data_IF_926712844240
#
_entry.id   IF_926712844240
#
_cell.length_a   1.000
_cell.length_b   1.000
_cell.length_c   1.000
_cell.angle_alpha   90.00
_cell.angle_beta   90.00
_cell.angle_gamma   90.00
#
_symmetry.space_group_name_H-M   'P 1'
#
loop_
_entity.id
_entity.type
_entity.pdbx_description
1 polymer ?
#
# COMPACT_ATOMS: atom_id res chain seq x y z
N UNK A 1 -18.59 18.20 -6.55
CA UNK A 1 -19.69 17.40 -5.23
C UNK A 1 -21.27 18.10 -6.04
N UNK A 2 -21.44 19.19 -5.40
CA UNK A 2 -22.78 20.29 -5.35
C UNK A 2 -23.15 20.06 -6.43
N UNK A 3 -22.67 20.55 -7.81
CA UNK A 3 -23.08 20.72 -9.01
C UNK A 3 -22.93 19.74 -9.89
N UNK A 4 -22.49 18.27 -9.63
CA UNK A 4 -22.91 16.93 -10.11
C UNK A 4 -24.09 16.73 -9.46
N UNK A 5 -24.42 16.52 -8.30
CA UNK A 5 -25.47 16.47 -7.77
C UNK A 5 -26.88 17.26 -8.50
N UNK A 6 -26.21 18.29 -8.29
CA UNK A 6 -27.60 19.11 -9.73
C UNK A 6 -27.74 18.76 -10.63
N UNK A 7 -26.38 18.62 -11.62
CA UNK A 7 -26.93 17.79 -12.92
C UNK A 7 -27.85 16.44 -12.73
N UNK A 8 -27.15 15.58 -11.75
CA UNK A 8 -27.76 14.37 -12.30
C UNK A 8 -29.23 14.07 -11.37
N UNK A 9 -29.38 15.08 -10.33
CA UNK A 9 -30.78 14.94 -9.78
C UNK A 9 -31.21 15.52 -10.85
N UNK A 10 -31.71 16.50 -11.70
CA UNK A 10 -32.44 17.09 -12.35
C UNK A 10 -32.90 15.45 -13.56
N UNK A 11 -32.38 14.60 -13.77
CA UNK A 11 -32.21 13.33 -14.41
C UNK A 11 -32.68 12.15 -13.45
N UNK A 12 -32.62 12.09 -12.49
CA UNK A 12 -32.94 11.01 -11.74
C UNK A 12 -33.98 10.99 -10.61
N UNK A 13 -34.21 12.68 -10.45
CA UNK A 13 -35.00 12.80 -9.39
C UNK A 13 -36.11 13.75 -9.70
N UNK A 14 -37.40 13.77 -10.15
CA UNK A 14 -38.19 14.45 -9.75
C UNK A 14 -38.14 16.12 -9.18
N UNK A 15 -37.87 17.06 -9.57
CA UNK A 15 -37.57 17.97 -9.20
C UNK A 15 -38.47 19.12 -8.91
N UNK A 16 -40.03 18.40 -8.65
CA UNK A 16 -41.27 18.98 -8.35
C UNK A 16 -41.42 18.67 -6.68
N UNK A 17 -40.77 17.30 -5.97
CA UNK A 17 -40.90 16.91 -4.50
C UNK A 17 -39.59 17.05 -4.16
N UNK A 18 -38.45 17.28 -4.19
CA UNK A 18 -37.49 16.95 -3.34
C UNK A 18 -36.55 17.79 -3.69
N UNK A 19 -36.02 18.51 -2.34
CA UNK A 19 -35.21 20.31 -2.13
C UNK A 19 -33.81 19.48 -1.88
N UNK A 20 -32.84 19.53 -2.95
CA UNK A 20 -31.38 18.56 -1.88
C UNK A 20 -30.53 19.84 -1.01
N UNK A 21 -30.38 19.19 0.21
CA UNK A 21 -30.20 19.75 1.02
C UNK A 21 -28.62 20.88 1.09
N UNK A 22 -28.43 21.41 -0.06
CA UNK A 22 -27.03 22.31 -0.67
C UNK A 22 -26.37 23.08 0.45
N UNK A 23 -27.00 23.44 1.55
CA UNK A 23 -26.36 24.47 2.96
C UNK A 23 -25.25 23.36 3.64
N UNK A 24 -26.12 22.13 3.82
CA UNK A 24 -25.36 21.20 4.70
C UNK A 24 -24.09 20.02 4.00
N UNK A 25 -24.19 20.13 2.60
CA UNK A 25 -23.65 19.53 1.97
C UNK A 25 -22.16 20.53 2.26
N UNK A 26 -22.29 21.95 1.83
CA UNK A 26 -21.07 22.73 2.14
C UNK A 26 -20.96 22.92 3.22
N UNK A 27 -21.48 23.23 4.58
CA UNK A 27 -20.94 22.93 5.91
C UNK A 27 -20.02 21.83 5.72
N UNK A 28 -20.41 20.50 5.47
CA UNK A 28 -19.72 19.36 5.91
C UNK A 28 -18.25 19.24 4.39
N UNK A 29 -18.61 20.07 3.80
CA UNK A 29 -17.22 20.25 2.89
C UNK A 29 -16.50 21.34 3.84
N UNK A 30 -16.51 22.44 4.23
CA UNK A 30 -16.23 23.49 5.17
C UNK A 30 -15.34 22.48 6.31
N UNK A 31 -15.94 21.67 7.06
CA UNK A 31 -15.59 20.93 7.91
C UNK A 31 -14.64 20.12 7.84
N UNK A 32 -14.21 19.36 6.36
CA UNK A 32 -13.22 18.46 6.04
C UNK A 32 -12.02 19.57 5.41
N UNK A 33 -12.21 20.77 5.14
CA UNK A 33 -11.60 22.05 4.42
C UNK A 33 -10.70 22.50 5.49
N UNK A 34 -11.37 23.00 6.52
CA UNK A 34 -10.92 23.13 7.73
C UNK A 34 -9.30 22.74 8.60
N UNK A 35 -9.52 21.71 8.39
CA UNK A 35 -8.24 20.57 8.97
C UNK A 35 -7.77 20.52 8.11
N UNK A 36 -7.84 20.75 6.79
CA UNK A 36 -6.87 20.42 6.43
C UNK A 36 -5.91 21.25 5.69
N UNK A 37 -6.99 22.98 5.19
CA UNK A 37 -5.66 23.99 5.42
C UNK A 37 -5.12 24.30 6.44
N UNK A 38 -5.29 24.16 8.25
CA UNK A 38 -4.97 23.97 9.28
C UNK A 38 -3.57 23.22 9.39
N UNK A 39 -3.65 22.09 8.49
CA UNK A 39 -2.66 20.46 8.73
C UNK A 39 -1.64 21.56 7.51
N UNK A 40 -2.05 22.20 6.51
CA UNK A 40 -1.17 22.98 5.48
C UNK A 40 -0.20 23.61 6.13
N UNK A 41 -1.11 25.23 6.54
CA UNK A 41 -0.72 25.86 7.12
C UNK A 41 0.35 25.67 8.36
N UNK A 42 0.21 24.64 9.68
CA UNK A 42 1.04 23.95 10.22
C UNK A 42 2.36 23.61 9.69
N UNK A 43 2.41 22.78 8.66
CA UNK A 43 3.65 22.34 7.75
C UNK A 43 4.30 23.25 7.13
N UNK A 44 4.12 25.00 6.94
CA UNK A 44 4.91 26.03 6.58
C UNK A 44 5.04 26.71 7.04
N UNK A 45 4.56 26.70 8.90
CA UNK A 45 5.08 27.81 10.00
C UNK A 45 5.87 27.15 10.14
N UNK A 46 5.96 25.81 11.10
CA UNK A 46 6.76 24.95 11.85
C UNK A 46 6.82 23.46 11.47
N UNK A 47 7.80 23.21 10.52
CA UNK A 47 7.73 21.93 9.73
C UNK A 47 8.62 21.03 11.09
N UNK A 48 9.21 21.55 11.99
CA UNK A 48 9.50 20.36 13.29
C UNK A 48 8.25 19.98 13.93
N UNK A 49 7.15 20.68 14.39
CA UNK A 49 5.71 20.19 14.56
C UNK A 49 5.46 19.23 13.98
N UNK A 50 5.34 19.87 12.55
CA UNK A 50 4.68 18.98 11.75
C UNK A 50 5.24 17.40 11.57
N UNK A 51 6.51 17.49 11.84
CA UNK A 51 7.63 16.30 11.70
C UNK A 51 6.89 14.96 13.01
N UNK A 52 7.01 15.66 13.96
CA UNK A 52 6.42 14.98 15.31
C UNK A 52 4.58 14.58 15.18
N UNK A 53 4.03 15.32 15.03
CA UNK A 53 2.48 15.08 14.33
C UNK A 53 2.32 14.12 13.30
N UNK A 54 2.77 14.29 12.07
CA UNK A 54 3.29 13.31 11.43
C UNK A 54 3.67 11.67 11.87
N UNK A 55 4.69 11.68 12.48
CA UNK A 55 4.63 10.64 13.65
C UNK A 55 3.57 9.59 14.21
N UNK A 56 3.17 10.67 14.61
CA UNK A 56 1.81 10.63 15.41
C UNK A 56 0.02 9.89 14.65
N UNK A 57 0.35 10.50 13.48
CA UNK A 57 -0.58 10.38 12.89
C UNK A 57 -1.00 9.13 12.14
N UNK A 58 0.76 8.42 11.58
CA UNK A 58 1.08 6.81 11.73
C UNK A 58 0.20 6.36 12.42
N UNK A 59 0.06 5.80 13.97
CA UNK A 59 -0.54 5.02 14.62
C UNK A 59 -1.79 5.23 15.02
N UNK A 60 -2.27 6.35 15.24
CA UNK A 60 -3.86 7.02 14.97
C UNK A 60 -4.14 6.47 13.52
N UNK A 61 -3.81 6.36 12.65
CA UNK A 61 -4.72 5.54 11.45
C UNK A 61 -4.93 4.06 11.55
N UNK A 62 -3.97 3.38 12.24
CA UNK A 62 -3.91 2.15 12.20
C UNK A 62 -5.29 2.31 13.61
N UNK A 63 -4.94 2.78 14.86
CA UNK A 63 -6.05 2.10 15.85
C UNK A 63 -7.41 2.95 14.82
N UNK A 64 -7.28 3.28 14.43
CA UNK A 64 -8.82 4.26 13.58
C UNK A 64 -9.42 3.40 12.72
N UNK A 65 -8.51 2.62 12.14
CA UNK A 65 -8.91 1.60 11.18
C UNK A 65 -9.55 0.18 12.36
N UNK A 66 -8.34 -0.07 13.03
CA UNK A 66 -8.94 -1.19 13.80
C UNK A 66 -10.18 -1.03 14.18
N UNK A 67 -10.65 0.01 15.50
CA UNK A 67 -11.72 1.08 15.92
C UNK A 67 -13.03 0.67 14.87
N UNK A 68 -12.79 1.35 13.46
CA UNK A 68 -14.05 1.33 13.03
C UNK A 68 -14.55 0.07 12.55
N UNK A 69 -13.60 -1.32 12.34
CA UNK A 69 -13.71 -2.43 12.26
C UNK A 69 -14.44 -3.45 13.13
N UNK A 70 -14.14 -2.98 14.60
CA UNK A 70 -14.85 -3.50 15.69
C UNK A 70 -16.04 -3.10 16.13
N UNK A 71 -16.04 -1.57 15.87
CA UNK A 71 -17.53 -1.18 16.61
C UNK A 71 -18.20 -1.09 15.27
N UNK A 72 -17.52 -0.50 14.34
CA UNK A 72 -18.83 -0.43 13.07
C UNK A 72 -19.25 -1.92 12.85
N UNK A 73 -18.60 -2.82 12.81
CA UNK A 73 -18.99 -4.42 12.58
C UNK A 73 -20.18 -4.61 13.88
N UNK A 74 -19.76 -4.40 15.18
CA UNK A 74 -21.07 -4.38 16.27
C UNK A 74 -22.19 -3.50 16.09
N UNK A 75 -21.71 -2.33 15.86
CA UNK A 75 -23.33 -1.41 15.21
C UNK A 75 -23.96 -1.80 14.29
N UNK A 76 -23.27 -2.25 13.59
CA UNK A 76 -24.14 -2.37 12.46
C UNK A 76 -24.01 -4.03 12.44
N UNK A 77 -24.04 -4.80 13.60
CA UNK A 77 -24.74 -6.28 13.30
C UNK A 77 -26.12 -6.86 12.66
N UNK A 78 -27.11 -5.88 12.58
CA UNK A 78 -28.04 -5.90 11.74
C UNK A 78 -28.47 -5.86 10.78
N UNK A 79 -27.53 -4.71 10.01
CA UNK A 79 -26.68 -4.61 8.41
C UNK A 79 -26.30 -5.98 8.23
N UNK A 80 -25.52 -6.55 8.65
CA UNK A 80 -24.63 -7.89 8.62
C UNK A 80 -25.54 -9.12 8.65
N UNK A 81 -26.71 -8.78 9.17
CA UNK A 81 -27.63 -9.79 8.78
C UNK A 81 -28.76 -10.02 7.73
N UNK A 82 -28.79 -8.43 6.95
CA UNK A 82 -29.68 -8.44 5.83
C UNK A 82 -28.52 -8.46 4.69
N UNK A 83 -27.41 -8.40 4.70
CA UNK A 83 -26.43 -8.41 3.92
C UNK A 83 -26.35 -10.10 3.46
N UNK A 84 -26.62 -11.20 4.62
CA UNK A 84 -26.63 -12.25 4.61
C UNK A 84 -28.01 -13.45 3.95
N UNK A 85 -29.01 -12.17 3.90
CA UNK A 85 -30.09 -12.02 3.15
C UNK A 85 -30.00 -11.99 1.52
N UNK A 86 -29.36 -11.08 1.17
CA UNK A 86 -28.96 -10.75 0.03
C UNK A 86 -27.61 -10.72 -0.21
N UNK A 87 -26.71 -12.03 -0.68
CA UNK A 87 -25.50 -11.80 -0.84
C UNK A 87 -25.18 -11.47 -2.43
N UNK A 88 -26.72 -10.66 -2.99
CA UNK A 88 -25.84 -10.17 -4.29
C UNK A 88 -25.59 -8.38 -4.25
N UNK A 89 -26.09 -8.26 -3.08
CA UNK A 89 -26.44 -6.67 -2.47
C UNK A 89 -24.76 -6.64 -2.20
N UNK A 90 -23.96 -7.74 -1.16
CA UNK A 90 -22.39 -7.90 -0.63
C UNK A 90 -21.74 -7.79 -1.59
N UNK A 91 -21.94 -8.21 -3.00
CA UNK A 91 -21.10 -8.00 -3.79
C UNK A 91 -20.95 -6.91 -4.81
N UNK A 92 -22.43 -6.14 -4.97
CA UNK A 92 -22.11 -4.79 -5.35
C UNK A 92 -21.50 -3.89 -4.99
N UNK A 93 -22.26 -3.85 -3.33
CA UNK A 93 -21.22 -2.90 -2.06
C UNK A 93 -20.01 -3.05 -2.14
N UNK A 94 -19.57 -4.31 -2.12
CA UNK A 94 -17.87 -4.67 -2.74
C UNK A 94 -17.46 -4.52 -3.87
N UNK A 95 -17.80 -4.29 -4.60
CA UNK A 95 -17.45 -4.32 -6.47
C UNK A 95 -17.32 -2.97 -6.18
N UNK A 96 -18.21 -2.24 -5.78
CA UNK A 96 -18.19 -0.43 -6.65
C UNK A 96 -16.80 0.28 -5.91
N UNK A 97 -15.79 -0.21 -4.96
CA UNK A 97 -14.59 0.68 -4.33
C UNK A 97 -13.71 -0.19 -5.57
N UNK A 98 -13.70 -1.60 -5.27
CA UNK A 98 -12.71 -2.16 -6.52
C UNK A 98 -12.68 -2.03 -7.65
N UNK A 99 -14.17 -1.37 -8.29
CA UNK A 99 -14.02 -0.95 -9.68
C UNK A 99 -13.72 0.14 -9.88
N UNK A 100 -13.80 1.48 -8.42
CA UNK A 100 -13.11 2.51 -8.35
C UNK A 100 -11.63 2.82 -8.20
N UNK A 101 -11.10 1.80 -7.54
CA UNK A 101 -9.46 1.40 -7.53
C UNK A 101 -9.00 0.90 -8.45
N UNK A 102 -9.42 0.23 -9.08
CA UNK A 102 -9.04 -0.08 -10.62
C UNK A 102 -9.07 0.54 -11.99
N UNK A 103 -10.40 1.47 -12.28
CA UNK A 103 -10.30 2.59 -12.88
C UNK A 103 -9.30 3.37 -12.91
N UNK A 104 -9.66 4.09 -11.68
CA UNK A 104 -8.90 5.01 -11.19
C UNK A 104 -6.86 4.84 -11.53
N UNK A 105 -6.79 3.64 -11.02
CA UNK A 105 -5.25 3.36 -11.54
C UNK A 105 -4.84 3.03 -12.54
N UNK A 106 -5.73 2.45 -13.45
CA UNK A 106 -5.33 2.47 -14.61
C UNK A 106 -5.57 3.38 -15.70
N UNK A 107 -6.50 4.30 -15.20
CA UNK A 107 -6.67 6.15 -15.93
C UNK A 107 -4.73 6.53 -15.58
N UNK A 108 -4.68 6.59 -14.01
CA UNK A 108 -4.01 7.61 -13.89
C UNK A 108 -2.17 6.60 -14.66
N UNK A 109 -2.00 5.01 -14.63
CA UNK A 109 -1.30 4.64 -15.62
C UNK A 109 -1.13 4.72 -17.37
N UNK A 110 -2.27 4.66 -17.67
CA UNK A 110 -2.28 5.66 -18.62
C UNK A 110 -1.78 6.30 -18.76
N UNK A 111 -2.26 7.49 -17.88
CA UNK A 111 -1.32 9.10 -18.06
C UNK A 111 -0.07 8.83 -18.06
N UNK A 112 0.64 7.61 -17.33
CA UNK A 112 2.03 8.01 -17.30
C UNK A 112 2.56 8.35 -15.98
N UNK A 113 1.67 8.36 -15.16
CA UNK A 113 1.81 9.11 -13.80
C UNK A 113 2.61 8.69 -12.99
N UNK A 114 3.65 8.99 -11.81
CA UNK A 114 4.10 8.42 -10.95
C UNK A 114 3.47 7.25 -10.33
N UNK A 115 3.99 6.48 -10.08
CA UNK A 115 3.85 5.16 -9.02
C UNK A 115 3.19 5.63 -7.42
N UNK A 116 3.27 6.87 -6.88
CA UNK A 116 2.87 7.49 -5.79
C UNK A 116 1.47 7.94 -6.10
N UNK A 117 1.87 9.35 -7.21
CA UNK A 117 0.73 9.61 -8.11
C UNK A 117 -0.82 8.72 -7.79
N UNK A 118 -0.01 7.26 -8.71
CA UNK A 118 -1.06 6.20 -9.15
C UNK A 118 -1.98 5.61 -7.53
N UNK A 119 -0.92 5.72 -6.78
CA UNK A 119 -1.55 5.05 -5.87
C UNK A 119 -2.65 6.27 -5.04
N UNK A 120 -2.04 7.82 -5.30
CA UNK A 120 -2.92 8.74 -4.03
C UNK A 120 -4.11 8.93 -5.10
N UNK A 121 -4.40 8.84 -6.45
CA UNK A 121 -5.66 9.14 -7.32
C UNK A 121 -6.27 7.84 -6.88
N UNK A 122 -5.55 6.73 -6.69
CA UNK A 122 -6.65 5.42 -6.55
C UNK A 122 -7.40 5.61 -5.49
N UNK A 123 -6.89 5.85 -4.03
CA UNK A 123 -7.50 5.98 -2.62
C UNK A 123 -8.71 7.09 -2.77
N UNK A 124 -7.84 8.78 -3.50
CA UNK A 124 -9.11 9.36 -3.60
C UNK A 124 -10.14 9.45 -4.08
N UNK A 125 -9.91 8.17 -5.18
CA UNK A 125 -11.19 7.74 -5.74
C UNK A 125 -11.90 7.21 -5.50
N UNK A 126 -11.44 5.78 -4.75
CA UNK A 126 -12.54 4.87 -4.26
C UNK A 126 -12.51 4.86 -2.87
N UNK A 127 -11.74 5.61 -1.50
CA UNK A 127 -12.52 6.20 -0.94
C UNK A 127 -12.97 7.53 -0.44
N UNK A 128 -14.48 7.45 -0.92
CA UNK A 128 -14.92 8.66 -0.97
C UNK A 128 -15.63 8.93 0.14
N UNK A 129 -16.45 10.18 0.30
CA UNK A 129 -16.88 10.66 1.45
C UNK A 129 -18.65 10.09 1.50
N UNK A 130 -18.36 9.02 2.65
CA UNK A 130 -19.68 8.30 2.52
C UNK A 130 -20.86 9.17 2.98
N UNK A 131 -20.60 10.31 4.11
CA UNK A 131 -21.59 10.83 4.71
C UNK A 131 -21.87 11.68 4.31
N UNK A 132 -21.35 12.58 2.91
CA UNK A 132 -22.49 13.25 1.80
C UNK A 132 -23.57 12.32 1.21
N UNK A 133 -23.26 10.95 1.18
CA UNK A 133 -24.37 10.08 0.57
C UNK A 133 -25.09 9.81 1.56
N UNK A 134 -24.78 9.37 2.57
CA UNK A 134 -25.64 9.39 3.51
C UNK A 134 -26.78 10.45 3.85
N UNK A 135 -25.75 11.48 4.19
CA UNK A 135 -26.94 12.83 4.57
C UNK A 135 -27.57 12.96 3.37
N UNK A 136 -27.56 13.22 1.84
CA UNK A 136 -28.59 13.74 0.92
C UNK A 136 -29.58 12.55 1.36
N UNK A 137 -28.85 11.05 1.02
CA UNK A 137 -30.28 10.06 1.09
C UNK A 137 -31.14 10.44 2.27
N UNK A 138 -30.84 10.89 3.38
CA UNK A 138 -31.72 10.71 4.87
C UNK A 138 -32.55 12.50 4.69
N UNK A 139 -32.29 13.28 3.96
CA UNK A 139 -32.85 14.48 3.55
C UNK A 139 -33.59 14.29 2.52
N UNK A 140 -33.40 14.14 1.28
CA UNK A 140 -33.85 14.08 -0.05
C UNK A 140 -34.97 13.10 -0.18
N UNK A 141 -35.22 11.63 0.46
CA UNK A 141 -35.54 10.63 0.02
C UNK A 141 -37.16 10.98 1.39
N UNK A 142 -38.06 10.51 1.39
CA UNK A 142 -39.36 10.09 2.44
C UNK A 142 -38.81 9.16 3.05
N UNK A 143 -38.82 9.00 3.79
CA UNK A 143 -38.74 8.12 5.11
C UNK A 143 -40.17 6.98 4.93
N UNK A 144 -39.83 5.76 4.82
CA UNK A 144 -38.72 5.02 5.07
C UNK A 144 -37.40 4.71 3.98
N UNK A 145 -37.83 5.27 2.87
CA UNK A 145 -37.32 5.10 1.73
C UNK A 145 -35.75 5.75 1.92
N UNK A 146 -35.52 6.80 2.63
CA UNK A 146 -34.36 7.09 3.25
C UNK A 146 -33.51 6.37 3.81
N UNK A 147 -33.73 5.87 4.66
CA UNK A 147 -33.04 4.91 5.57
C UNK A 147 -33.19 3.73 5.01
N UNK A 148 -33.66 3.26 4.17
CA UNK A 148 -33.28 1.57 3.59
C UNK A 148 -32.30 2.56 2.42
N UNK A 149 -32.10 3.86 1.83
CA UNK A 149 -31.00 4.01 0.36
C UNK A 149 -29.94 3.93 1.49
N UNK A 150 -29.84 4.71 2.62
CA UNK A 150 -28.51 5.00 2.96
C UNK A 150 -27.71 3.40 3.50
N UNK A 151 -28.39 2.70 3.89
CA UNK A 151 -27.78 1.05 4.17
C UNK A 151 -26.36 1.07 3.06
N UNK A 152 -26.72 1.39 1.57
CA UNK A 152 -25.97 0.89 0.62
C UNK A 152 -24.61 1.41 0.75
N UNK A 153 -24.52 3.00 1.50
CA UNK A 153 -23.19 3.78 1.41
C UNK A 153 -22.65 3.06 2.89
N UNK A 154 -23.28 2.73 3.32
CA UNK A 154 -22.97 2.36 5.14
C UNK A 154 -22.29 0.75 5.11
N UNK A 155 -23.25 0.14 4.46
CA UNK A 155 -21.81 -1.31 3.68
C UNK A 155 -21.20 -1.07 2.87
N UNK A 156 -20.99 -0.18 2.24
CA UNK A 156 -20.02 0.14 1.18
C UNK A 156 -18.62 0.93 2.02
N UNK A 157 -19.09 1.31 3.24
CA UNK A 157 -18.48 2.05 4.24
C UNK A 157 -17.41 0.84 4.68
N UNK A 158 -18.26 0.11 5.79
CA UNK A 158 -17.79 -1.37 6.44
C UNK A 158 -16.84 -2.35 5.31
N UNK A 159 -17.31 -2.27 3.98
CA UNK A 159 -16.86 -2.96 2.82
C UNK A 159 -15.33 -2.65 2.35
N UNK A 160 -15.18 -1.34 2.59
CA UNK A 160 -14.04 -0.33 1.85
C UNK A 160 -12.64 -0.63 2.81
N UNK A 161 -12.59 -0.99 3.72
CA UNK A 161 -11.35 -1.21 4.62
C UNK A 161 -10.70 -2.28 4.95
N UNK A 162 -11.58 -3.50 4.08
CA UNK A 162 -11.08 -4.49 3.73
C UNK A 162 -10.02 -4.52 2.69
N UNK A 163 -9.95 -3.86 1.27
CA UNK A 163 -9.03 -3.96 0.32
C UNK A 163 -7.45 -3.16 0.86
N UNK A 164 -7.98 -1.97 1.93
CA UNK A 164 -6.99 -1.67 2.33
C UNK A 164 -6.07 -2.43 3.53
N UNK A 165 -6.48 -2.92 4.10
CA UNK A 165 -6.21 -4.32 4.68
C UNK A 165 -5.77 -5.47 3.66
N UNK A 166 -5.87 -6.13 2.95
CA UNK A 166 -5.12 -6.63 2.01
C UNK A 166 -4.03 -6.23 1.27
N UNK A 167 -4.18 -5.00 0.71
CA UNK A 167 -2.86 -4.28 0.94
C UNK A 167 -1.92 -3.79 1.33
N UNK A 168 -2.42 -4.19 2.78
CA UNK A 168 -1.64 -3.72 4.09
C UNK A 168 -0.74 -5.19 4.46
N UNK A 169 -1.45 -6.15 4.49
CA UNK A 169 -1.11 -7.54 4.71
C UNK A 169 -0.40 -8.20 3.73
N UNK A 170 -0.30 -7.85 2.06
CA UNK A 170 0.32 -8.28 1.12
C UNK A 170 1.58 -7.50 1.48
N UNK A 171 1.69 -5.93 1.87
CA UNK A 171 2.70 -5.51 1.88
C UNK A 171 4.06 -5.94 2.76
N UNK A 172 2.94 -6.14 4.32
CA UNK A 172 3.74 -7.09 5.65
C UNK A 172 4.62 -8.39 5.02
N UNK A 173 3.46 -8.90 4.63
CA UNK A 173 3.85 -10.33 3.96
C UNK A 173 5.30 -10.50 3.21
N UNK A 174 4.89 -9.41 1.85
CA UNK A 174 6.27 -9.07 0.64
C UNK A 174 7.31 -8.64 1.97
N UNK A 175 7.34 -7.53 2.68
CA UNK A 175 8.51 -6.81 3.37
C UNK A 175 8.77 -8.00 4.69
N UNK A 176 8.46 -9.02 5.39
CA UNK A 176 8.99 -10.18 6.03
C UNK A 176 9.78 -11.19 5.31
N UNK A 177 9.34 -11.51 4.12
CA UNK A 177 10.12 -12.29 2.79
C UNK A 177 11.25 -11.68 1.91
N UNK A 178 10.91 -10.41 2.10
CA UNK A 178 12.13 -9.90 1.42
C UNK A 178 12.77 -9.34 2.56
N UNK A 179 12.86 -9.22 3.52
CA UNK A 179 13.98 -9.02 4.77
C UNK A 179 14.30 -10.44 5.30
N UNK A 180 13.21 -11.33 5.34
CA UNK A 180 14.10 -13.12 5.26
C UNK A 180 14.70 -13.34 3.92
N UNK A 181 14.98 -13.19 2.95
CA UNK A 181 15.59 -12.85 1.99
C UNK A 181 17.00 -12.69 1.95
N UNK A 182 17.16 -10.87 2.98
CA UNK A 182 18.24 -10.00 2.48
C UNK A 182 18.78 -10.84 4.50
N UNK A 183 17.94 -11.29 5.14
CA UNK A 183 18.47 -11.75 5.81
C UNK A 183 19.38 -13.41 5.74
N UNK A 184 18.67 -14.42 4.78
CA UNK A 184 19.47 -15.92 4.27
C UNK A 184 20.26 -14.98 3.35
N UNK A 185 20.54 -14.53 2.14
CA UNK A 185 21.56 -13.75 1.61
C UNK A 185 22.94 -13.33 1.98
N UNK A 186 22.60 -12.83 3.13
CA UNK A 186 23.76 -12.28 3.97
C UNK A 186 24.28 -13.17 5.09
N UNK A 187 23.35 -14.44 5.72
CA UNK A 187 23.99 -15.48 5.97
C UNK A 187 24.72 -16.38 5.18
N UNK A 188 24.47 -16.62 3.98
CA UNK A 188 24.84 -17.22 2.92
C UNK A 188 26.18 -16.37 2.20
N UNK A 189 26.32 -15.34 2.19
CA UNK A 189 27.46 -14.84 1.74
C UNK A 189 28.71 -14.71 2.57
N UNK A 190 27.90 -14.87 4.26
CA UNK A 190 29.21 -14.78 5.58
C UNK A 190 29.54 -16.32 5.29
N UNK A 191 28.75 -17.16 5.19
CA UNK A 191 29.16 -18.87 5.21
C UNK A 191 30.34 -19.18 4.35
N UNK A 192 30.14 -18.64 3.30
CA UNK A 192 30.80 -18.90 1.59
C UNK A 192 32.31 -18.38 1.89
N UNK A 193 32.29 -16.81 2.37
CA UNK A 193 33.23 -16.25 2.56
C UNK A 193 34.58 -16.98 3.90
N UNK A 194 33.88 -17.68 4.47
CA UNK A 194 34.23 -18.06 5.90
C UNK A 194 34.90 -19.60 5.41
N UNK A 195 33.87 -20.21 4.35
CA UNK A 195 34.45 -21.44 3.79
C UNK A 195 35.79 -21.77 2.92
N UNK A 196 35.88 -20.12 1.98
CA UNK A 196 36.88 -19.84 0.59
C UNK A 196 38.11 -19.06 1.96
N UNK A 197 37.83 -18.74 2.95
CA UNK A 197 39.05 -18.20 3.89
C UNK A 197 39.64 -19.78 4.83
N UNK A 198 39.04 -20.72 5.25
CA UNK A 198 39.57 -21.75 5.76
C UNK A 198 40.35 -22.41 4.87
N UNK A 199 39.63 -22.79 3.49
CA UNK A 199 40.51 -23.52 2.21
C UNK A 199 41.68 -22.82 2.02
N UNK A 200 41.54 -21.34 1.93
CA UNK A 200 42.83 -20.74 1.23
C UNK A 200 44.15 -21.16 2.00
N UNK A 201 43.40 -20.64 3.97
CA UNK A 201 44.67 -20.88 4.88
C UNK A 201 45.08 -22.48 4.74
N UNK A 202 44.39 -23.05 4.61
CA UNK A 202 44.73 -24.88 4.85
C UNK A 202 45.99 -24.89 3.75
N UNK A 203 45.75 -24.59 2.21
CA UNK A 203 46.42 -24.66 1.56
C UNK A 203 47.62 -23.91 1.90
N UNK A 204 47.67 -22.64 2.02
CA UNK A 204 48.81 -21.92 2.40
C UNK A 204 49.51 -22.73 4.11
N UNK A 205 49.17 -23.28 4.60
CA UNK A 205 49.86 -24.16 5.56
C UNK A 205 50.69 -25.22 5.46
N UNK A 206 49.91 -25.66 4.52
CA UNK A 206 50.40 -27.42 3.94
C UNK A 206 51.62 -26.71 2.83
N UNK A 207 52.10 -25.73 2.19
CA UNK A 207 53.28 -25.01 1.67
C UNK A 207 54.24 -24.41 2.41
N UNK A 208 53.49 -23.99 3.47
CA UNK A 208 54.99 -23.67 4.62
C UNK A 208 55.57 -25.11 5.25
N UNK A 209 55.39 -26.30 5.56
CA UNK A 209 55.34 -27.38 5.91
C UNK A 209 56.40 -27.93 5.44
N UNK A 210 56.18 -27.81 3.76
CA UNK A 210 57.34 -28.45 2.99
C UNK A 210 58.62 -27.66 2.44
N UNK A 211 59.53 -27.02 3.56
CA UNK A 211 61.03 -26.75 3.31
C UNK A 211 61.82 -27.55 4.12
N UNK A 212 62.28 -28.61 3.46
CA UNK A 212 63.72 -28.90 3.46
C UNK A 212 64.34 -29.91 2.35
N UNK A 213 65.75 -30.26 2.15
CA UNK A 213 67.18 -28.90 1.39
C UNK A 213 67.44 -29.85 0.75
N UNK A 214 68.08 -28.94 -0.15
CA UNK A 214 69.23 -29.30 -1.38
C UNK A 214 69.64 -30.66 -0.85
N UNK A 215 70.16 -31.60 -1.62
CA UNK A 215 71.51 -31.92 -2.19
C UNK A 215 71.81 -33.25 -3.02
N UNK A 216 71.64 -33.02 -4.57
CA UNK A 216 72.73 -34.08 -5.24
C UNK A 216 72.28 -35.70 -5.76
N UNK A 217 72.54 -35.87 -7.10
CA UNK A 217 73.01 -36.42 -8.26
C UNK A 217 72.16 -37.32 -8.68
N UNK A 218 71.76 -37.80 -9.91
CA UNK A 218 72.68 -38.25 -11.08
C UNK A 218 72.30 -38.31 -12.57
N UNK A 219 72.68 -37.68 -13.27
CA UNK A 219 72.57 -38.23 -14.96
C UNK A 219 72.57 -39.48 -15.39
N UNK A 220 71.86 -39.65 -16.79
CA UNK A 220 72.53 -39.40 -17.37
C UNK A 220 71.06 -39.41 -18.98
N UNK A 221 71.14 -38.14 -19.73
CA UNK A 221 71.60 -38.73 -21.52
C UNK A 221 70.79 -37.89 -22.51
N UNK A 222 71.47 -37.13 -23.35
CA UNK A 222 71.17 -37.28 -24.40
C UNK A 222 69.56 -36.49 -25.09
N UNK A 223 70.03 -35.56 -25.96
CA UNK A 223 71.20 -34.68 -26.90
C UNK A 223 70.48 -33.89 -27.79
N UNK A 224 70.95 -32.25 -28.15
CA UNK A 224 70.06 -31.41 -29.03
C UNK A 224 68.65 -31.49 -29.48
N UNK A 225 68.45 -29.98 -29.87
CA UNK A 225 68.94 -28.77 -30.41
C UNK A 225 68.61 -27.69 -30.29
N UNK A 226 69.58 -26.84 -29.68
CA UNK A 226 69.75 -25.38 -30.32
C UNK A 226 68.80 -24.53 -31.44
N UNK A 227 68.38 -23.39 -30.56
CA UNK A 227 68.66 -22.07 -31.10
C UNK A 227 68.13 -21.03 -30.95
N UNK A 228 68.91 -19.95 -30.62
CA UNK A 228 68.73 -18.57 -30.33
C UNK A 228 67.96 -17.50 -30.49
N UNK A 229 67.51 -16.25 -29.79
CA UNK A 229 67.62 -14.64 -30.25
C UNK A 229 66.32 -14.68 -30.70
N UNK A 230 65.76 -13.47 -30.05
CA UNK A 230 66.64 -12.01 -29.73
C UNK A 230 64.81 -11.20 -29.76
N UNK A 231 65.16 -9.99 -28.61
CA UNK A 231 64.51 -8.61 -28.59
C UNK A 231 62.97 -8.41 -29.74
N UNK A 232 61.98 -8.15 -29.23
CA UNK A 232 61.56 -6.53 -28.90
C UNK A 232 60.46 -6.85 -28.31
#
# INVERSE_FOLDING_TARGET
MPFLLFVYGRFFIDVTRIEIPYFYIFLQLLQIAIPALVGLGLRIWKPNFAKKFSKLVGPLFKFQIVFFLTVGVYINWSLFRLLGAFPLLVLICALLPWLGFCISSLFAFILRQSFQSIITVALETGIQNIAIAILVLLYVMPKPTGELGAIMPIAVADLTPIPLYIIYLSMLIKRKCCNQQKKSNDIEKSFTTEMSNECINDVMKTENDTSVPQTKVSSPGVTTTVSDTETY
#
